data_IF_108646874054
#
_entry.id   IF_108646874054
#
_cell.length_a   1.000
_cell.length_b   1.000
_cell.length_c   1.000
_cell.angle_alpha   90.00
_cell.angle_beta   90.00
_cell.angle_gamma   90.00
#
_symmetry.space_group_name_H-M   'P 1'
#
loop_
_entity.id
_entity.type
_entity.pdbx_description
1 polymer ?
#
# COMPACT_ATOMS: atom_id res chain seq x y z
N UNK A 1 66.68 79.51 1.51
CA UNK A 1 65.23 78.99 0.29
C UNK A 1 64.19 78.95 1.69
N UNK A 2 63.08 79.65 2.25
CA UNK A 2 62.15 79.60 3.06
C UNK A 2 61.30 78.79 2.37
N UNK A 3 60.96 77.28 2.82
CA UNK A 3 59.82 76.77 2.42
C UNK A 3 58.38 77.39 3.33
N UNK A 4 57.93 77.70 2.63
CA UNK A 4 56.66 78.30 3.04
C UNK A 4 55.82 76.82 3.27
N UNK A 5 55.48 77.15 4.40
CA UNK A 5 54.78 75.71 5.51
C UNK A 5 53.14 76.32 5.17
N UNK A 6 52.78 75.81 3.68
CA UNK A 6 51.45 75.38 3.14
C UNK A 6 50.69 74.53 3.70
N UNK A 7 49.67 75.26 4.99
CA UNK A 7 49.16 74.38 5.56
C UNK A 7 48.33 73.82 4.85
N UNK A 8 47.82 72.75 4.67
CA UNK A 8 46.79 71.84 3.43
C UNK A 8 45.44 71.35 4.44
N UNK A 9 43.98 71.27 3.48
CA UNK A 9 43.09 70.44 4.10
C UNK A 9 42.18 69.76 3.55
N UNK A 10 41.60 69.31 4.04
CA UNK A 10 40.78 68.14 3.41
C UNK A 10 39.41 68.70 3.23
N UNK A 11 39.03 68.52 2.17
CA UNK A 11 37.39 68.87 1.66
C UNK A 11 36.26 67.58 1.47
N UNK A 12 35.82 67.68 2.64
CA UNK A 12 34.42 66.08 2.72
C UNK A 12 33.56 66.17 1.35
N UNK A 13 33.45 66.98 0.45
CA UNK A 13 32.86 66.72 -0.76
C UNK A 13 33.55 65.95 -1.84
N UNK A 14 34.74 67.09 -2.46
CA UNK A 14 35.44 65.77 -3.14
C UNK A 14 36.55 64.88 -2.91
N UNK A 15 37.02 65.12 -0.91
CA UNK A 15 38.00 63.75 -0.45
C UNK A 15 38.95 64.15 -1.19
N UNK A 16 39.73 65.46 -1.82
CA UNK A 16 40.72 65.79 -1.86
C UNK A 16 41.68 66.26 -0.62
N UNK A 17 42.71 66.03 -0.20
CA UNK A 17 43.59 65.91 1.20
C UNK A 17 44.83 67.29 0.94
N UNK A 18 44.98 67.39 -0.12
CA UNK A 18 45.65 68.57 -0.79
C UNK A 18 45.14 69.93 -1.19
N UNK A 19 44.59 70.62 -0.63
CA UNK A 19 43.61 71.44 -1.06
C UNK A 19 44.45 72.68 0.03
N UNK A 20 45.06 73.75 -0.35
CA UNK A 20 44.85 74.95 0.00
C UNK A 20 44.29 76.15 0.62
N UNK A 21 44.35 76.41 1.94
CA UNK A 21 43.23 76.70 3.43
C UNK A 21 42.59 77.52 2.62
N UNK A 22 43.39 78.44 1.72
CA UNK A 22 43.09 80.05 1.06
C UNK A 22 41.82 79.62 0.50
N UNK A 23 41.82 78.33 -0.21
CA UNK A 23 40.59 77.67 -1.19
C UNK A 23 39.58 77.06 -0.77
N UNK A 24 39.56 77.28 0.83
CA UNK A 24 38.40 76.68 1.42
C UNK A 24 37.48 78.15 1.37
N UNK A 25 36.35 77.59 1.39
CA UNK A 25 34.91 78.59 2.47
C UNK A 25 34.32 77.74 3.30
N UNK A 26 33.68 78.86 4.20
CA UNK A 26 33.29 78.26 5.65
C UNK A 26 31.76 78.63 5.23
N UNK A 27 30.86 77.94 5.88
CA UNK A 27 29.46 77.97 6.10
C UNK A 27 29.17 78.82 6.97
N UNK A 28 28.28 79.28 7.77
CA UNK A 28 28.22 80.33 8.92
C UNK A 28 27.76 79.12 10.07
N UNK A 29 27.59 78.09 9.62
CA UNK A 29 27.71 77.03 10.53
C UNK A 29 28.51 76.16 10.77
N UNK A 30 29.82 76.61 10.18
CA UNK A 30 31.39 76.42 10.98
C UNK A 30 31.94 75.34 10.03
N UNK A 31 30.90 74.62 8.84
CA UNK A 31 31.70 73.71 7.72
C UNK A 31 32.25 74.26 6.89
N UNK A 32 33.74 73.91 6.48
CA UNK A 32 34.20 74.01 5.46
C UNK A 32 34.40 73.10 4.12
N UNK A 33 34.50 73.98 3.28
CA UNK A 33 34.50 73.33 1.61
C UNK A 33 35.62 73.51 0.94
N UNK A 34 36.09 72.82 0.03
CA UNK A 34 36.78 73.78 -1.09
C UNK A 34 36.19 74.20 -1.96
N UNK A 35 36.55 75.58 -2.91
CA UNK A 35 35.56 76.63 -3.48
C UNK A 35 35.27 76.07 -4.43
N UNK A 36 35.70 75.22 -5.45
CA UNK A 36 35.34 74.08 -6.10
C UNK A 36 33.93 73.51 -5.95
N UNK A 37 34.41 72.99 -4.72
CA UNK A 37 32.71 71.82 -4.65
C UNK A 37 31.76 72.93 -4.22
N UNK A 38 31.73 73.65 -3.43
CA UNK A 38 30.49 75.17 -3.21
C UNK A 38 30.60 75.86 -4.32
N UNK A 39 31.45 76.04 -5.59
CA UNK A 39 30.98 76.72 -6.80
C UNK A 39 29.82 75.72 -7.50
N UNK A 40 30.22 74.34 -7.27
CA UNK A 40 29.43 73.28 -8.19
C UNK A 40 27.90 73.08 -7.52
N UNK A 41 28.23 73.13 -6.05
CA UNK A 41 26.60 73.50 -4.98
C UNK A 41 25.65 74.54 -5.60
N UNK A 42 26.31 75.92 -5.66
CA UNK A 42 25.90 77.12 -6.01
C UNK A 42 25.43 76.46 -7.33
N UNK A 43 26.14 76.36 -8.34
CA UNK A 43 25.74 75.80 -9.73
C UNK A 43 24.17 74.98 -9.70
N UNK A 44 24.28 73.98 -9.11
CA UNK A 44 23.54 72.55 -9.40
C UNK A 44 21.56 73.04 -8.45
N UNK A 45 22.21 74.04 -7.88
CA UNK A 45 20.74 74.47 -6.80
C UNK A 45 19.88 75.87 -7.41
N UNK A 46 19.03 75.74 -8.19
CA UNK A 46 18.06 76.81 -9.01
C UNK A 46 17.13 77.25 -8.10
N UNK A 47 17.38 77.60 -6.61
CA UNK A 47 17.20 78.40 -5.78
C UNK A 47 17.92 79.11 -4.57
N UNK A 48 17.22 80.60 -4.50
CA UNK A 48 18.65 81.94 -3.65
C UNK A 48 19.08 80.29 -2.09
N UNK A 49 18.60 79.39 -1.88
CA UNK A 49 18.97 79.02 -0.75
C UNK A 49 19.95 77.76 -0.95
N UNK A 50 20.99 77.55 -0.19
CA UNK A 50 22.00 76.51 -0.15
C UNK A 50 21.74 75.47 1.17
N UNK A 51 22.24 74.45 1.22
CA UNK A 51 22.02 73.57 2.05
C UNK A 51 23.52 72.72 2.62
N UNK A 52 24.18 73.12 3.45
CA UNK A 52 25.10 72.16 4.02
C UNK A 52 25.12 71.23 3.95
N UNK A 53 26.48 70.15 2.63
CA UNK A 53 26.69 69.25 2.85
C UNK A 53 26.33 67.88 4.17
N UNK A 54 27.16 68.62 5.15
CA UNK A 54 27.45 67.82 6.75
C UNK A 54 25.91 67.50 7.49
N UNK A 55 25.90 69.23 8.15
CA UNK A 55 25.31 69.70 8.71
C UNK A 55 22.80 69.85 8.15
N UNK A 56 23.01 70.46 6.88
CA UNK A 56 22.17 70.08 5.81
C UNK A 56 20.90 71.73 6.41
N UNK A 57 21.68 72.20 7.24
CA UNK A 57 21.07 73.96 7.29
C UNK A 57 21.08 74.81 6.44
N UNK A 58 20.07 74.98 5.99
CA UNK A 58 19.84 75.81 4.65
C UNK A 58 20.16 77.63 5.10
N UNK A 59 21.24 78.19 4.34
CA UNK A 59 21.38 79.23 3.79
C UNK A 59 21.21 80.17 3.33
N UNK A 60 21.08 81.38 2.93
CA UNK A 60 21.08 82.53 1.98
C UNK A 60 22.02 82.37 0.96
N UNK A 61 22.62 82.35 -0.32
CA UNK A 61 23.80 82.84 -0.90
C UNK A 61 24.41 83.86 -0.52
N UNK A 62 23.46 84.89 0.05
CA UNK A 62 24.08 86.52 0.08
C UNK A 62 25.08 86.29 1.82
N UNK A 63 25.03 84.88 2.26
CA UNK A 63 25.62 84.77 3.70
C UNK A 63 27.04 83.90 3.71
N UNK A 64 27.20 83.59 2.48
CA UNK A 64 28.29 82.90 2.42
C UNK A 64 29.41 83.84 2.03
N UNK A 65 30.35 84.12 2.93
CA UNK A 65 31.32 84.85 3.26
C UNK A 65 32.66 84.55 3.19
N UNK A 66 33.02 85.34 2.71
CA UNK A 66 34.98 84.65 2.40
C UNK A 66 35.56 85.43 3.65
N UNK A 67 36.11 83.72 4.76
CA UNK A 67 36.16 84.46 5.72
C UNK A 67 37.97 83.82 5.44
N UNK A 68 38.72 84.76 5.72
CA UNK A 68 40.19 84.56 5.74
C UNK A 68 40.67 83.90 7.09
N UNK A 69 41.12 82.59 6.51
CA UNK A 69 41.37 81.51 8.35
C UNK A 69 42.65 81.91 8.69
N UNK A 70 42.71 82.20 10.30
CA UNK A 70 44.02 82.92 10.70
C UNK A 70 44.54 81.34 11.51
N UNK A 71 45.39 80.72 11.22
CA UNK A 71 45.58 79.56 12.00
C UNK A 71 46.54 80.13 13.19
N UNK A 72 46.14 79.71 14.33
CA UNK A 72 46.92 79.32 15.33
C UNK A 72 47.81 78.11 15.52
N UNK A 73 48.64 78.37 15.44
CA UNK A 73 49.45 77.21 15.60
C UNK A 73 49.82 76.63 17.28
N UNK A 74 49.65 75.78 18.27
CA UNK A 74 49.57 75.22 19.30
C UNK A 74 50.62 74.26 18.93
N UNK A 75 51.42 74.13 19.55
CA UNK A 75 52.72 73.07 19.50
C UNK A 75 52.36 71.41 20.28
N UNK A 76 52.79 70.70 19.36
CA UNK A 76 52.04 69.33 19.29
C UNK A 76 52.43 68.50 19.59
N UNK A 77 54.22 68.41 20.45
CA UNK A 77 54.99 67.64 20.30
C UNK A 77 54.94 66.67 22.16
N UNK A 78 54.01 67.45 22.97
CA UNK A 78 54.07 66.95 24.43
C UNK A 78 52.95 66.44 25.21
N UNK A 79 51.98 65.56 23.95
CA UNK A 79 50.53 65.15 24.05
C UNK A 79 50.58 63.68 23.84
N UNK A 80 51.61 63.22 23.11
CA UNK A 80 51.27 62.11 22.27
C UNK A 80 51.14 61.01 23.22
N UNK A 81 51.94 60.85 24.00
CA UNK A 81 52.05 59.65 25.18
C UNK A 81 50.49 59.36 25.90
N UNK A 82 50.31 60.75 26.51
CA UNK A 82 49.33 61.17 27.34
C UNK A 82 47.98 60.61 26.48
N UNK A 83 47.83 60.99 25.43
CA UNK A 83 46.59 60.57 24.46
C UNK A 83 46.21 59.52 24.24
N UNK A 84 47.66 58.46 24.20
CA UNK A 84 47.56 56.72 24.08
C UNK A 84 46.93 56.33 24.76
N UNK A 85 47.40 56.92 26.45
CA UNK A 85 47.07 56.19 27.48
C UNK A 85 45.67 55.94 27.93
N UNK A 86 45.44 57.82 27.70
CA UNK A 86 43.80 57.70 28.11
C UNK A 86 43.07 57.01 27.21
N UNK A 87 43.44 57.15 26.04
CA UNK A 87 42.96 55.99 24.91
C UNK A 87 43.41 54.49 25.09
N UNK A 88 43.80 53.59 26.12
CA UNK A 88 43.58 52.85 26.56
C UNK A 88 42.91 52.47 27.52
N UNK A 89 42.84 53.77 28.38
CA UNK A 89 41.92 53.70 29.90
C UNK A 89 40.84 53.60 29.34
N UNK A 90 40.49 54.50 28.10
CA UNK A 90 38.78 54.46 27.47
C UNK A 90 38.43 52.95 26.98
N UNK A 91 39.38 52.19 26.67
CA UNK A 91 39.16 50.60 26.08
C UNK A 91 38.29 50.07 26.90
N UNK A 92 37.43 49.40 26.81
CA UNK A 92 36.40 48.12 27.39
C UNK A 92 36.50 47.01 26.43
N UNK A 93 35.47 46.01 27.10
CA UNK A 93 34.71 45.13 26.54
C UNK A 93 33.78 44.92 25.31
N UNK A 94 33.40 46.52 25.12
CA UNK A 94 32.47 46.99 23.81
C UNK A 94 33.50 47.98 22.34
N UNK A 95 34.54 47.76 22.99
CA UNK A 95 35.80 48.41 22.16
C UNK A 95 35.20 47.54 20.74
N UNK A 96 35.08 47.96 19.85
CA UNK A 96 35.51 47.22 18.34
C UNK A 96 37.50 46.94 17.53
N UNK A 97 37.28 45.93 17.27
CA UNK A 97 38.59 45.82 17.21
C UNK A 97 39.60 46.86 16.04
N UNK A 98 38.72 47.59 15.36
CA UNK A 98 39.43 48.53 14.67
C UNK A 98 40.34 49.70 15.47
N UNK A 99 39.30 50.02 16.83
CA UNK A 99 39.68 50.58 17.78
C UNK A 99 41.23 50.00 18.18
N UNK A 100 41.10 48.55 18.73
CA UNK A 100 42.92 48.14 19.13
C UNK A 100 43.85 48.02 18.30
N UNK A 101 43.30 48.14 17.00
CA UNK A 101 44.38 48.07 16.11
C UNK A 101 44.75 49.43 16.20
N UNK A 102 44.29 50.27 16.03
CA UNK A 102 44.72 51.60 16.04
C UNK A 102 45.22 51.63 17.32
N UNK A 103 45.12 51.81 17.98
CA UNK A 103 45.53 51.60 19.71
C UNK A 103 46.92 51.29 19.66
N UNK A 104 47.20 50.22 18.96
CA UNK A 104 48.52 49.15 18.45
C UNK A 104 49.66 49.98 17.60
N UNK A 105 48.72 50.71 16.62
CA UNK A 105 49.70 51.41 15.50
C UNK A 105 50.20 52.79 16.13
N UNK A 106 49.25 53.23 17.53
CA UNK A 106 49.81 54.75 18.14
C UNK A 106 50.99 54.19 19.18
N UNK A 107 50.46 52.65 19.82
CA UNK A 107 51.62 52.49 21.12
C UNK A 107 53.02 52.18 19.84
N UNK A 108 53.32 51.44 18.49
CA UNK A 108 54.20 51.19 17.98
C UNK A 108 54.59 52.54 17.85
N UNK A 109 54.28 53.50 17.53
CA UNK A 109 55.01 55.01 16.95
C UNK A 109 54.99 55.97 18.33
N UNK A 110 54.41 55.99 19.48
CA UNK A 110 54.93 55.80 20.76
C UNK A 110 56.21 55.63 21.48
N UNK A 111 56.08 54.31 20.91
CA UNK A 111 57.71 53.76 21.46
C UNK A 111 58.98 54.37 20.88
N UNK A 112 58.98 54.89 19.23
CA UNK A 112 60.04 55.18 18.70
C UNK A 112 60.84 56.47 19.37
N UNK A 113 59.78 57.06 19.99
CA UNK A 113 60.09 58.61 20.69
C UNK A 113 59.72 58.69 22.17
N UNK A 114 60.09 57.68 22.85
CA UNK A 114 59.67 57.52 24.46
C UNK A 114 60.89 58.15 25.35
N UNK A 115 60.34 59.02 26.35
CA UNK A 115 61.57 59.40 27.23
C UNK A 115 61.02 58.65 28.74
N UNK A 116 62.14 58.30 29.75
CA UNK A 116 62.26 57.09 30.91
C UNK A 116 60.96 57.62 31.31
N UNK A 117 60.57 58.84 31.61
CA UNK A 117 59.25 58.86 32.96
C UNK A 117 57.98 58.78 32.50
N UNK A 118 57.89 58.97 30.83
CA UNK A 118 56.39 58.13 29.76
C UNK A 118 56.64 56.73 29.55
N UNK A 119 57.94 56.46 29.37
CA UNK A 119 58.27 55.04 29.39
C UNK A 119 57.38 53.67 30.20
N UNK A 120 57.61 54.64 31.84
CA UNK A 120 56.63 54.44 33.04
C UNK A 120 55.41 53.96 33.03
N UNK A 121 54.91 55.30 32.86
CA UNK A 121 53.69 55.74 32.17
C UNK A 121 52.86 54.58 31.75
N UNK A 122 53.23 54.34 30.17
CA UNK A 122 52.96 53.37 29.31
C UNK A 122 52.78 52.13 29.72
N UNK A 123 53.79 51.73 30.16
CA UNK A 123 53.98 50.19 31.17
C UNK A 123 52.98 50.06 32.00
N UNK A 124 52.69 50.95 32.56
CA UNK A 124 51.92 50.96 33.63
C UNK A 124 50.06 51.13 32.94
N UNK A 125 49.79 52.05 32.18
CA UNK A 125 48.83 51.75 31.23
C UNK A 125 48.61 50.22 30.33
N UNK A 126 49.50 49.45 29.90
CA UNK A 126 49.59 48.34 29.15
C UNK A 126 49.02 47.39 30.32
N UNK A 127 49.41 47.47 31.21
CA UNK A 127 49.81 45.95 32.27
C UNK A 127 48.05 46.19 33.11
N UNK A 128 47.43 47.29 32.47
CA UNK A 128 46.19 47.88 33.71
C UNK A 128 45.31 47.26 31.95
N UNK A 129 45.37 47.91 31.15
CA UNK A 129 44.83 47.38 29.65
C UNK A 129 44.96 45.87 29.59
N UNK A 130 46.31 45.42 29.66
CA UNK A 130 46.04 43.66 29.64
C UNK A 130 45.40 43.12 31.11
N UNK A 131 45.61 43.50 32.16
CA UNK A 131 44.43 42.81 33.17
C UNK A 131 42.85 43.28 33.20
N UNK A 132 42.86 44.39 32.43
CA UNK A 132 41.51 44.15 32.35
C UNK A 132 40.81 43.17 30.64
N UNK A 133 41.91 43.28 29.83
CA UNK A 133 41.17 42.41 28.66
C UNK A 133 41.40 40.95 28.52
N UNK A 134 42.19 40.66 29.44
CA UNK A 134 42.52 39.09 29.30
C UNK A 134 41.56 38.28 30.05
N UNK A 135 40.70 38.53 30.89
CA UNK A 135 39.38 38.32 31.42
C UNK A 135 38.19 38.00 30.53
N UNK A 136 38.34 39.26 29.31
CA UNK A 136 37.50 38.80 28.11
C UNK A 136 37.63 38.16 27.45
N UNK A 137 38.97 37.68 26.94
CA UNK A 137 39.18 36.79 25.75
C UNK A 137 38.83 35.41 26.51
N UNK A 138 39.26 35.59 28.20
CA UNK A 138 39.02 34.10 28.57
C UNK A 138 37.62 33.82 28.44
N UNK A 139 36.55 34.37 29.11
CA UNK A 139 35.22 34.29 28.59
C UNK A 139 34.70 34.42 27.26
N UNK A 140 35.52 35.09 26.42
CA UNK A 140 35.04 34.73 24.89
C UNK A 140 35.32 33.25 24.23
N UNK A 141 36.23 32.69 25.03
CA UNK A 141 36.75 31.98 24.34
C UNK A 141 35.79 30.45 25.37
N UNK A 142 35.68 30.59 26.54
CA UNK A 142 34.66 29.93 26.60
C UNK A 142 32.91 29.99 26.63
N UNK A 143 32.73 31.04 25.87
CA UNK A 143 31.30 31.19 25.17
C UNK A 143 31.19 30.31 24.00
N UNK A 144 32.35 30.38 23.12
CA UNK A 144 33.22 30.12 21.82
C UNK A 144 33.01 27.91 22.14
N UNK A 145 33.60 27.86 23.25
CA UNK A 145 33.43 26.32 23.94
C UNK A 145 32.13 25.99 24.04
N UNK A 146 31.52 27.03 24.72
CA UNK A 146 30.07 26.19 24.92
C UNK A 146 28.97 26.36 23.91
N UNK A 147 28.99 27.16 22.53
CA UNK A 147 28.63 27.48 21.40
C UNK A 147 28.86 26.01 20.60
N UNK A 148 30.14 25.67 20.47
CA UNK A 148 30.46 24.40 19.91
C UNK A 148 29.80 23.18 20.23
N UNK A 149 29.91 23.07 22.44
CA UNK A 149 29.08 22.13 22.78
C UNK A 149 27.68 21.85 22.07
N UNK A 150 26.99 23.14 22.57
CA UNK A 150 25.68 23.33 22.04
C UNK A 150 25.12 22.68 20.91
N UNK A 151 26.18 22.90 19.83
CA UNK A 151 26.21 22.74 18.29
C UNK A 151 25.96 21.31 17.85
N UNK A 152 27.25 20.76 18.89
CA UNK A 152 27.11 19.14 18.82
C UNK A 152 26.15 18.34 19.35
N UNK A 153 25.71 18.98 20.62
CA UNK A 153 24.82 18.64 21.14
C UNK A 153 23.09 18.59 20.55
N UNK A 154 22.99 19.71 19.59
CA UNK A 154 21.79 19.80 18.82
C UNK A 154 21.94 18.86 17.47
N UNK A 155 23.20 18.77 16.78
CA UNK A 155 23.43 17.95 15.81
C UNK A 155 23.09 16.30 16.13
N UNK A 156 23.81 16.14 17.41
CA UNK A 156 23.04 14.55 17.75
C UNK A 156 21.37 15.25 17.84
N UNK A 157 20.71 15.69 18.86
CA UNK A 157 19.06 15.24 18.92
C UNK A 157 19.20 15.42 16.91
N UNK A 158 19.08 16.30 16.52
CA UNK A 158 18.97 16.20 14.87
C UNK A 158 19.16 14.73 14.35
N UNK A 159 19.78 14.25 14.67
CA UNK A 159 20.34 13.37 13.95
C UNK A 159 19.80 12.12 14.92
N UNK A 160 19.26 11.89 15.56
CA UNK A 160 18.08 11.32 16.47
C UNK A 160 16.69 11.31 16.18
N UNK A 161 16.09 12.77 15.75
CA UNK A 161 15.01 12.87 15.24
C UNK A 161 14.68 11.93 13.76
N UNK A 162 15.56 12.27 13.28
CA UNK A 162 16.04 11.90 11.75
C UNK A 162 15.78 10.48 11.84
N UNK A 163 16.52 10.03 12.69
CA UNK A 163 15.86 8.38 12.60
C UNK A 163 14.67 7.93 13.19
N UNK A 164 14.31 8.49 13.63
CA UNK A 164 12.90 8.52 14.44
C UNK A 164 11.96 8.84 13.30
N UNK A 165 11.70 9.47 12.57
CA UNK A 165 11.24 10.14 11.60
C UNK A 165 11.52 8.97 10.57
N UNK A 166 12.13 8.19 10.06
CA UNK A 166 12.28 7.00 9.25
C UNK A 166 11.84 6.02 9.30
N UNK A 167 11.72 5.65 10.75
CA UNK A 167 11.32 4.44 11.55
C UNK A 167 9.58 4.81 11.43
N UNK A 168 9.58 5.64 11.74
CA UNK A 168 7.60 6.62 11.61
C UNK A 168 7.36 5.58 10.22
N UNK A 169 7.91 6.83 9.02
CA UNK A 169 7.78 6.12 7.21
C UNK A 169 7.46 4.60 7.36
N UNK A 170 8.50 3.65 8.54
CA UNK A 170 8.33 2.44 8.10
C UNK A 170 7.27 1.87 8.63
N UNK A 171 7.03 2.34 10.14
CA UNK A 171 5.86 1.91 10.53
C UNK A 171 4.43 2.18 9.39
N UNK A 172 4.41 3.38 9.38
CA UNK A 172 3.43 3.98 8.51
C UNK A 172 2.93 2.72 7.16
N UNK A 173 3.87 2.83 6.48
CA UNK A 173 4.29 1.75 4.98
C UNK A 173 3.82 0.00 5.37
N UNK A 174 3.84 -0.47 6.96
CA UNK A 174 3.71 -1.64 7.50
C UNK A 174 2.24 -1.39 7.68
N UNK A 175 1.66 -0.41 8.45
CA UNK A 175 0.56 -0.57 8.80
C UNK A 175 -0.59 -0.46 7.00
N UNK A 176 -0.47 0.46 6.08
CA UNK A 176 -0.66 0.36 4.79
C UNK A 176 -0.43 -0.90 4.03
N UNK A 177 0.10 -1.40 4.57
CA UNK A 177 0.44 -3.21 3.88
C UNK A 177 -0.62 -3.69 5.09
N UNK A 178 -0.64 -3.98 6.13
CA UNK A 178 -1.12 -4.70 6.62
C UNK A 178 -3.44 -4.42 6.63
N UNK A 179 -3.50 -3.15 6.50
CA UNK A 179 -4.65 -2.87 5.59
C UNK A 179 -5.10 -3.54 4.75
N UNK A 180 -4.05 -3.22 3.35
CA UNK A 180 -4.55 -4.43 2.16
C UNK A 180 -4.60 -5.17 2.97
N UNK A 181 -4.02 -6.20 3.15
CA UNK A 181 -4.20 -7.63 3.77
C UNK A 181 -4.87 -7.81 4.24
N UNK A 182 -5.93 -7.38 5.36
CA UNK A 182 -7.09 -7.32 5.96
C UNK A 182 -7.90 -6.90 4.93
N UNK A 183 -8.07 -6.62 4.53
CA UNK A 183 -9.10 -6.33 2.79
C UNK A 183 -9.34 -7.34 2.42
N UNK A 184 -8.05 -7.51 1.85
CA UNK A 184 -8.07 -9.19 1.04
C UNK A 184 -8.69 -10.10 1.66
N UNK A 185 -8.38 -10.64 2.81
CA UNK A 185 -8.70 -11.40 3.72
C UNK A 185 -9.98 -11.28 3.65
N UNK A 186 -10.95 -10.00 4.21
CA UNK A 186 -12.05 -10.13 4.02
C UNK A 186 -12.73 -10.17 2.83
N UNK A 187 -12.64 -10.01 1.89
CA UNK A 187 -12.90 -9.90 0.14
C UNK A 187 -13.16 -11.45 0.41
N UNK A 188 -11.82 -12.20 0.02
CA UNK A 188 -11.68 -13.61 0.51
C UNK A 188 -12.45 -14.33 1.37
N UNK A 189 -12.90 -14.15 2.63
CA UNK A 189 -14.07 -14.59 3.71
C UNK A 189 -15.48 -14.27 2.76
N UNK A 190 -16.02 -13.29 1.89
CA UNK A 190 -16.99 -13.03 1.55
C UNK A 190 -17.19 -14.29 0.93
N UNK A 191 -16.34 -14.04 -0.28
CA UNK A 191 -16.55 -15.07 -1.37
C UNK A 191 -16.88 -16.19 -0.77
N UNK A 192 -16.09 -16.88 0.48
CA UNK A 192 -15.89 -18.18 0.67
C UNK A 192 -17.72 -18.09 1.15
N UNK A 193 -18.31 -17.55 2.13
CA UNK A 193 -19.39 -17.05 2.90
C UNK A 193 -20.88 -17.44 1.97
N UNK A 194 -20.24 -16.40 0.55
CA UNK A 194 -21.42 -16.57 -0.31
C UNK A 194 -21.20 -17.95 -1.59
N UNK A 195 -20.62 -18.80 -1.60
CA UNK A 195 -19.97 -19.79 -2.02
C UNK A 195 -20.70 -20.80 -1.13
N UNK A 196 -20.66 -21.12 0.03
CA UNK A 196 -21.28 -21.84 0.90
C UNK A 196 -22.51 -21.58 0.96
N UNK A 197 -23.11 -20.65 0.63
CA UNK A 197 -24.31 -20.26 0.60
C UNK A 197 -25.11 -21.05 -0.27
N UNK A 198 -24.77 -20.94 -1.66
CA UNK A 198 -24.61 -21.39 -3.07
C UNK A 198 -24.90 -23.12 -2.82
N UNK A 199 -23.80 -23.23 -1.83
CA UNK A 199 -23.80 -25.21 -1.49
C UNK A 199 -24.91 -25.17 -0.93
N UNK A 200 -25.44 -24.57 0.11
CA UNK A 200 -26.36 -24.85 1.31
C UNK A 200 -28.20 -24.81 0.31
N UNK A 201 -28.34 -23.95 -0.67
CA UNK A 201 -29.35 -23.56 -1.58
C UNK A 201 -29.19 -25.13 -2.49
N UNK A 202 -28.23 -25.51 -3.00
CA UNK A 202 -28.08 -26.87 -3.97
C UNK A 202 -28.36 -27.66 -2.95
N UNK A 203 -27.94 -28.33 -2.43
CA UNK A 203 -28.28 -29.11 -0.96
C UNK A 203 -29.87 -29.14 -0.70
N UNK A 204 -30.27 -27.72 -0.73
CA UNK A 204 -32.12 -27.78 0.06
C UNK A 204 -32.74 -28.34 -1.42
N UNK A 205 -32.70 -28.19 -2.83
CA UNK A 205 -32.79 -28.34 -4.19
C UNK A 205 -33.22 -30.17 -4.04
N UNK A 206 -31.62 -30.26 -3.99
CA UNK A 206 -31.50 -31.38 -3.89
C UNK A 206 -31.93 -32.79 -2.72
N UNK A 207 -32.57 -32.00 -1.74
CA UNK A 207 -33.79 -32.58 -0.77
C UNK A 207 -34.71 -32.46 -1.15
N UNK A 208 -35.51 -31.69 -1.49
CA UNK A 208 -36.48 -31.53 -2.16
C UNK A 208 -36.63 -32.33 -3.28
N UNK A 209 -36.00 -32.55 -4.58
CA UNK A 209 -35.88 -33.22 -5.66
C UNK A 209 -35.55 -34.67 -4.53
N UNK A 210 -35.61 -35.78 -4.01
CA UNK A 210 -35.16 -36.34 -3.15
C UNK A 210 -36.21 -36.94 -2.59
N UNK A 211 -36.96 -36.56 -1.92
CA UNK A 211 -38.54 -36.13 -1.20
C UNK A 211 -39.24 -36.49 -2.71
N UNK A 212 -38.98 -35.75 -3.77
CA UNK A 212 -40.39 -35.90 -4.60
C UNK A 212 -40.13 -37.39 -5.49
N UNK A 213 -38.87 -37.45 -5.57
CA UNK A 213 -38.33 -39.04 -5.81
C UNK A 213 -39.25 -40.32 -4.95
N UNK A 214 -38.93 -39.89 -4.08
CA UNK A 214 -39.23 -40.97 -2.90
C UNK A 214 -41.05 -41.05 -2.86
N UNK A 215 -41.70 -39.69 -2.61
CA UNK A 215 -43.13 -40.04 -3.23
C UNK A 215 -43.52 -40.81 -4.12
N UNK A 216 -43.47 -40.36 -5.70
CA UNK A 216 -43.09 -40.90 -6.57
C UNK A 216 -43.26 -42.53 -6.66
N UNK A 217 -42.16 -42.94 -5.84
CA UNK A 217 -41.58 -44.40 -5.68
C UNK A 217 -43.14 -44.76 -4.57
N UNK A 218 -43.10 -44.65 -3.58
CA UNK A 218 -44.53 -44.96 -3.02
C UNK A 218 -45.68 -44.80 -3.81
N UNK A 219 -46.02 -43.43 -4.58
CA UNK A 219 -47.41 -44.06 -5.28
C UNK A 219 -47.39 -44.49 -6.61
N UNK A 220 -45.96 -45.62 -7.28
CA UNK A 220 -45.81 -46.76 -7.82
C UNK A 220 -45.73 -47.96 -7.18
N UNK A 221 -45.40 -48.09 -5.84
CA UNK A 221 -45.72 -49.10 -4.98
C UNK A 221 -47.17 -49.34 -4.80
N UNK A 222 -48.29 -48.39 -4.71
CA UNK A 222 -49.27 -48.87 -4.10
C UNK A 222 -50.00 -48.78 -5.57
N UNK A 223 -49.71 -48.11 -6.98
CA UNK A 223 -50.17 -48.60 -8.40
C UNK A 223 -49.95 -50.26 -8.38
N UNK A 224 -48.74 -50.89 -7.94
CA UNK A 224 -48.22 -51.90 -8.24
C UNK A 224 -49.26 -52.85 -7.63
N UNK A 225 -49.40 -52.67 -6.42
CA UNK A 225 -50.54 -53.30 -5.00
C UNK A 225 -51.48 -53.50 -6.30
N UNK A 226 -51.86 -52.25 -6.25
CA UNK A 226 -53.50 -52.51 -7.25
C UNK A 226 -53.97 -52.98 -8.17
N UNK A 227 -52.52 -53.34 -9.33
CA UNK A 227 -52.37 -54.24 -10.10
C UNK A 227 -52.16 -55.76 -9.94
N UNK A 228 -51.51 -55.98 -8.77
CA UNK A 228 -51.10 -57.07 -8.40
C UNK A 228 -52.42 -57.84 -7.66
N UNK A 229 -53.43 -57.31 -6.91
CA UNK A 229 -54.69 -57.29 -6.39
C UNK A 229 -55.16 -57.69 -7.66
N UNK A 230 -55.85 -56.93 -8.22
CA UNK A 230 -56.39 -56.89 -9.79
C UNK A 230 -56.18 -58.51 -10.76
N UNK A 231 -54.75 -58.50 -10.53
CA UNK A 231 -54.52 -60.07 -11.36
C UNK A 231 -54.87 -61.34 -10.53
N UNK A 232 -54.45 -61.26 -9.22
CA UNK A 232 -55.25 -62.24 -8.29
C UNK A 232 -56.22 -62.32 -8.54
N UNK A 233 -57.33 -61.57 -8.15
CA UNK A 233 -59.02 -61.65 -8.58
C UNK A 233 -59.41 -62.10 -10.43
N UNK A 234 -58.28 -61.97 -11.17
CA UNK A 234 -58.58 -62.70 -12.53
C UNK A 234 -58.48 -64.21 -12.33
N UNK A 235 -57.22 -64.25 -11.57
CA UNK A 235 -56.54 -65.60 -11.38
C UNK A 235 -57.56 -66.37 -11.03
N UNK A 236 -58.35 -66.41 -9.82
CA UNK A 236 -59.30 -66.79 -9.04
C UNK A 236 -60.79 -66.86 -10.24
N UNK A 237 -61.15 -65.79 -10.70
CA UNK A 237 -62.25 -66.08 -11.27
C UNK A 237 -61.67 -67.16 -12.68
N UNK A 238 -60.92 -66.99 -13.43
CA UNK A 238 -60.30 -67.81 -14.59
C UNK A 238 -60.25 -69.40 -13.74
N UNK A 239 -59.74 -69.52 -12.49
CA UNK A 239 -59.53 -71.15 -12.07
C UNK A 239 -61.12 -71.24 -11.79
N UNK A 240 -62.12 -70.82 -11.12
CA UNK A 240 -63.52 -70.64 -11.44
C UNK A 240 -64.25 -71.18 -12.79
N UNK A 241 -63.67 -70.49 -13.38
CA UNK A 241 -63.97 -70.33 -15.26
C UNK A 241 -63.71 -72.03 -15.87
N UNK A 242 -62.49 -72.06 -15.50
CA UNK A 242 -61.48 -73.32 -16.09
C UNK A 242 -62.39 -74.74 -14.70
N UNK A 243 -62.73 -74.35 -13.63
CA UNK A 243 -63.69 -75.62 -12.98
C UNK A 243 -64.91 -75.72 -13.98
N UNK A 244 -65.50 -74.98 -13.89
CA UNK A 244 -67.10 -74.65 -14.57
C UNK A 244 -66.42 -75.19 -16.59
N UNK A 245 -65.86 -74.81 -17.15
CA UNK A 245 -65.58 -75.52 -18.32
C UNK A 245 -64.77 -76.95 -18.01
N UNK A 246 -64.73 -77.68 -16.87
CA UNK A 246 -64.51 -78.93 -16.86
C UNK A 246 -65.99 -79.54 -16.86
N UNK A 247 -66.58 -79.29 -15.93
CA UNK A 247 -67.78 -79.75 -15.79
C UNK A 247 -68.87 -80.10 -16.99
N UNK A 248 -68.88 -78.65 -17.89
CA UNK A 248 -69.32 -78.69 -19.26
C UNK A 248 -68.71 -79.60 -19.86
N UNK A 249 -67.77 -79.81 -20.06
CA UNK A 249 -66.90 -80.87 -20.70
C UNK A 249 -67.57 -82.35 -20.45
N UNK A 250 -66.76 -82.49 -19.35
CA UNK A 250 -67.50 -83.55 -18.88
C UNK A 250 -69.28 -83.91 -19.49
N UNK A 251 -70.19 -82.89 -18.92
CA UNK A 251 -71.33 -83.11 -19.57
C UNK A 251 -71.70 -83.26 -20.85
N UNK A 252 -71.00 -82.70 -21.59
CA UNK A 252 -71.12 -82.67 -23.20
C UNK A 252 -70.34 -84.01 -23.45
N UNK A 253 -69.40 -84.66 -23.03
CA UNK A 253 -68.95 -85.98 -22.98
C UNK A 253 -69.45 -87.52 -23.01
N UNK A 254 -70.57 -87.08 -21.83
CA UNK A 254 -71.78 -87.68 -21.32
C UNK A 254 -72.54 -87.70 -22.35
N UNK A 255 -73.20 -86.29 -22.72
CA UNK A 255 -74.21 -86.47 -23.70
C UNK A 255 -74.26 -86.98 -25.16
N UNK A 256 -72.33 -86.82 -25.27
CA UNK A 256 -71.75 -87.53 -26.60
C UNK A 256 -72.09 -88.81 -26.66
N UNK A 257 -71.40 -89.46 -25.42
CA UNK A 257 -71.83 -90.89 -25.18
C UNK A 257 -73.01 -91.50 -25.47
N UNK A 258 -74.10 -90.97 -24.90
CA UNK A 258 -75.62 -90.98 -24.95
C UNK A 258 -76.31 -91.35 -26.31
N UNK A 259 -75.52 -90.00 -26.90
CA UNK A 259 -76.06 -89.46 -28.42
C UNK A 259 -75.15 -90.64 -29.40
N UNK A 260 -74.04 -91.56 -29.03
CA UNK A 260 -73.48 -92.41 -29.55
C UNK A 260 -74.21 -94.01 -29.51
N UNK A 261 -74.44 -93.98 -28.17
CA UNK A 261 -75.81 -94.49 -27.61
C UNK A 261 -76.89 -95.21 -28.30
N UNK A 262 -77.40 -94.07 -28.84
CA UNK A 262 -78.61 -93.90 -29.45
C UNK A 262 -78.66 -93.89 -30.85
N UNK A 263 -77.28 -93.57 -31.61
CA UNK A 263 -77.36 -93.64 -32.69
C UNK A 263 -76.78 -95.07 -33.18
N UNK A 264 -76.15 -95.98 -32.64
CA UNK A 264 -76.05 -97.13 -32.26
C UNK A 264 -77.07 -98.45 -32.39
N UNK A 265 -77.92 -97.37 -31.67
CA UNK A 265 -79.97 -98.13 -31.14
C UNK A 265 -80.42 -98.08 -32.15
N UNK A 266 -80.24 -97.02 -32.80
CA UNK A 266 -80.98 -96.42 -34.16
C UNK A 266 -80.36 -97.31 -35.10
N UNK A 267 -79.15 -97.61 -35.21
CA UNK A 267 -78.49 -98.57 -36.21
C UNK A 267 -78.71 -99.42 -35.61
N UNK A 268 -78.79 -100.26 -35.23
CA UNK A 268 -79.38 -101.16 -34.49
C UNK A 268 -80.80 -101.83 -35.11
N UNK A 269 -81.49 -100.58 -35.23
CA UNK A 269 -82.71 -100.58 -35.93
C UNK A 269 -82.92 -99.98 -37.54
N UNK A 270 -82.29 -99.57 -37.95
CA UNK A 270 -82.03 -99.55 -38.92
C UNK A 270 -81.26 -100.14 -40.02
N UNK A 271 -80.15 -101.17 -39.60
CA UNK A 271 -80.21 -102.75 -39.93
C UNK A 271 -81.46 -103.46 -39.32
N UNK A 272 -82.28 -103.19 -39.15
CA UNK A 272 -83.82 -103.70 -38.89
C UNK A 272 -84.66 -103.72 -39.88
N UNK A 273 -84.61 -102.37 -41.03
CA UNK A 273 -85.41 -101.83 -41.38
C UNK A 273 -84.69 -100.55 -42.56
N UNK A 274 -84.03 -101.60 -43.68
CA UNK A 274 -83.43 -100.80 -45.11
C UNK A 274 -83.52 -102.00 -45.58
N UNK A 275 -84.48 -102.46 -46.72
CA UNK A 275 -84.44 -102.97 -47.97
C UNK A 275 -85.70 -101.72 -48.94
N UNK A 276 -85.18 -101.11 -49.80
CA UNK A 276 -85.71 -100.30 -50.71
C UNK A 276 -85.80 -98.86 -50.09
N UNK A 277 -85.23 -98.13 -50.67
CA UNK A 277 -85.44 -96.86 -51.60
C UNK A 277 -84.25 -95.97 -52.21
N UNK A 278 -84.33 -96.22 -53.38
CA UNK A 278 -83.76 -95.22 -54.36
C UNK A 278 -83.80 -93.58 -54.76
N UNK A 279 -82.84 -92.65 -54.65
CA UNK A 279 -82.66 -91.97 -55.96
C UNK A 279 -83.27 -90.51 -55.09
N UNK A 280 -82.40 -89.45 -55.72
CA UNK A 280 -83.00 -88.10 -56.58
C UNK A 280 -83.09 -86.95 -56.04
N UNK A 281 -82.00 -85.87 -56.53
CA UNK A 281 -82.42 -84.28 -56.60
C UNK A 281 -81.71 -83.34 -56.23
N UNK A 282 -81.06 -82.82 -56.31
CA UNK A 282 -80.53 -81.31 -56.42
C UNK A 282 -80.82 -80.31 -55.91
N UNK A 283 -80.01 -79.31 -55.30
CA UNK A 283 -80.17 -77.73 -55.75
C UNK A 283 -79.64 -76.38 -54.83
N UNK A 284 -78.41 -75.98 -55.05
CA UNK A 284 -77.88 -74.59 -55.21
C UNK A 284 -78.17 -73.63 -53.81
N UNK A 285 -77.13 -73.57 -53.71
CA UNK A 285 -76.74 -72.31 -53.52
C UNK A 285 -75.33 -71.58 -53.56
N UNK A 286 -74.75 -70.97 -54.35
CA UNK A 286 -73.29 -69.88 -54.62
C UNK A 286 -73.71 -68.97 -54.06
N UNK A 287 -73.03 -68.64 -53.14
CA UNK A 287 -72.39 -67.15 -52.60
C UNK A 287 -70.77 -67.34 -51.97
N UNK A 288 -69.92 -66.81 -52.90
CA UNK A 288 -68.65 -66.12 -52.52
C UNK A 288 -67.96 -66.66 -51.37
N UNK A 289 -66.65 -66.92 -51.97
CA UNK A 289 -65.41 -66.81 -51.26
C UNK A 289 -64.67 -65.17 -52.27
N UNK A 290 -64.09 -65.30 -50.93
CA UNK A 290 -62.81 -64.24 -51.53
C UNK A 290 -61.40 -65.12 -51.55
N UNK A 291 -60.65 -65.09 -52.85
CA UNK A 291 -59.50 -65.50 -52.38
C UNK A 291 -58.74 -65.14 -51.60
N UNK A 292 -57.39 -65.60 -50.99
CA UNK A 292 -56.37 -66.38 -50.87
C UNK A 292 -55.14 -64.96 -51.66
N UNK A 293 -54.67 -64.42 -50.69
CA UNK A 293 -52.95 -63.91 -50.56
C UNK A 293 -52.34 -63.62 -49.19
N UNK A 294 -51.03 -64.28 -48.60
CA UNK A 294 -50.05 -64.68 -49.60
C UNK A 294 -49.21 -65.86 -48.50
N UNK A 295 -48.56 -65.91 -48.75
CA UNK A 295 -47.14 -66.40 -48.58
C UNK A 295 -45.99 -65.76 -47.95
N UNK A 296 -45.68 -65.98 -46.09
CA UNK A 296 -44.16 -65.70 -45.75
C UNK A 296 -44.27 -66.06 -44.48
N UNK A 297 -44.30 -67.23 -44.01
CA UNK A 297 -42.41 -67.71 -43.90
C UNK A 297 -42.26 -66.79 -42.28
N UNK A 298 -41.71 -67.01 -41.66
CA UNK A 298 -40.74 -67.29 -40.38
C UNK A 298 -40.30 -65.78 -39.64
N UNK A 299 -40.48 -65.46 -38.53
CA UNK A 299 -38.85 -65.84 -37.51
C UNK A 299 -39.53 -65.36 -36.19
N UNK A 300 -38.67 -66.14 -35.53
CA UNK A 300 -38.07 -66.14 -33.90
C UNK A 300 -36.93 -64.72 -34.35
N UNK A 301 -37.25 -64.09 -33.35
CA UNK A 301 -35.94 -63.15 -32.73
C UNK A 301 -37.20 -62.02 -31.72
N UNK A 302 -36.08 -62.02 -30.00
CA UNK A 302 -35.86 -61.41 -29.39
C UNK A 302 -35.99 -60.01 -29.75
N UNK A 303 -36.89 -58.99 -29.36
CA UNK A 303 -37.29 -57.86 -29.65
C UNK A 303 -36.49 -56.92 -28.46
N UNK A 304 -35.26 -57.15 -28.82
CA UNK A 304 -34.07 -55.82 -28.36
C UNK A 304 -34.64 -54.23 -29.41
N UNK A 305 -35.36 -53.76 -28.84
CA UNK A 305 -35.11 -52.45 -29.59
C UNK A 305 -34.12 -51.56 -29.84
N UNK A 306 -33.06 -52.28 -31.07
CA UNK A 306 -32.62 -50.88 -31.69
C UNK A 306 -32.78 -49.22 -31.06
N UNK A 307 -31.88 -48.97 -29.63
CA UNK A 307 -31.66 -48.06 -29.57
C UNK A 307 -30.84 -47.04 -31.00
N UNK A 308 -31.56 -45.91 -31.46
CA UNK A 308 -31.04 -45.22 -32.80
C UNK A 308 -29.48 -44.42 -32.29
N UNK A 309 -28.64 -44.98 -32.33
CA UNK A 309 -27.43 -44.42 -32.13
C UNK A 309 -26.90 -43.31 -32.95
N UNK A 310 -27.79 -42.79 -33.69
CA UNK A 310 -27.92 -41.35 -34.71
C UNK A 310 -28.45 -40.08 -33.64
N UNK A 311 -28.25 -40.37 -32.07
CA UNK A 311 -28.35 -39.36 -31.38
C UNK A 311 -27.07 -37.82 -31.50
N UNK A 312 -27.10 -37.64 -32.53
CA UNK A 312 -26.44 -36.09 -32.47
C UNK A 312 -27.12 -35.24 -31.57
N UNK A 313 -26.53 -35.20 -30.58
CA UNK A 313 -26.65 -34.64 -29.37
C UNK A 313 -25.71 -32.86 -29.74
N UNK A 314 -26.54 -32.23 -31.14
CA UNK A 314 -26.42 -31.10 -31.25
C UNK A 314 -26.82 -29.62 -30.76
N UNK A 315 -26.53 -29.91 -29.51
CA UNK A 315 -27.27 -29.15 -28.45
C UNK A 315 -26.70 -28.85 -26.97
N UNK A 316 -25.36 -29.23 -26.77
CA UNK A 316 -24.61 -28.62 -25.13
C UNK A 316 -23.57 -28.21 -26.02
N UNK A 317 -23.22 -27.28 -25.29
CA UNK A 317 -21.53 -26.76 -25.65
C UNK A 317 -20.87 -27.94 -24.72
N UNK A 318 -20.09 -28.50 -25.36
CA UNK A 318 -19.19 -29.59 -24.95
C UNK A 318 -18.78 -28.62 -23.45
N UNK A 319 -18.47 -29.30 -22.66
CA UNK A 319 -17.59 -28.65 -20.98
C UNK A 319 -16.45 -28.33 -21.19
N UNK A 320 -16.24 -27.18 -21.35
CA UNK A 320 -14.54 -26.77 -21.85
C UNK A 320 -13.77 -27.04 -20.42
N UNK A 321 -13.56 -27.46 -19.81
CA UNK A 321 -12.73 -28.31 -18.83
C UNK A 321 -11.42 -28.29 -19.85
N UNK A 322 -10.57 -26.79 -20.12
CA UNK A 322 -9.30 -27.04 -20.23
C UNK A 322 -8.38 -27.15 -19.32
N UNK A 323 -8.12 -28.39 -18.56
CA UNK A 323 -7.44 -28.67 -17.86
C UNK A 323 -5.84 -28.16 -18.58
N UNK A 324 -5.42 -26.93 -18.06
CA UNK A 324 -4.07 -26.68 -18.37
C UNK A 324 -3.53 -26.62 -16.97
N UNK A 325 -3.63 -27.62 -16.98
CA UNK A 325 -2.38 -27.97 -16.06
C UNK A 325 -1.34 -28.58 -16.66
N UNK A 326 -0.62 -27.61 -17.92
CA UNK A 326 0.54 -27.35 -18.62
C UNK A 326 1.72 -27.55 -17.49
N UNK A 327 2.29 -28.48 -16.85
CA UNK A 327 3.51 -28.76 -16.08
C UNK A 327 4.48 -28.53 -17.52
N UNK A 328 4.56 -27.28 -17.90
CA UNK A 328 5.85 -26.87 -18.89
C UNK A 328 6.72 -26.66 -18.30
N UNK A 329 7.63 -28.05 -18.25
CA UNK A 329 9.17 -27.76 -18.37
C UNK A 329 9.47 -26.37 -19.60
N UNK A 330 9.82 -25.60 -18.94
CA UNK A 330 10.94 -24.62 -20.29
C UNK A 330 11.72 -23.69 -19.58
N UNK A 331 13.01 -24.65 -19.33
CA UNK A 331 14.27 -24.01 -19.44
C UNK A 331 14.44 -22.42 -19.66
N UNK A 332 15.06 -21.25 -18.93
CA UNK A 332 15.56 -20.28 -19.68
C UNK A 332 16.67 -20.16 -18.23
N UNK A 333 17.86 -20.46 -18.81
CA UNK A 333 19.09 -19.54 -17.92
C UNK A 333 18.72 -18.67 -17.99
N UNK A 334 19.15 -18.31 -16.21
CA UNK A 334 19.28 -17.39 -15.42
C UNK A 334 20.90 -17.69 -14.55
N UNK A 335 21.46 -17.31 -14.70
CA UNK A 335 22.93 -17.66 -13.52
C UNK A 335 22.04 -17.21 -11.83
N UNK A 336 21.83 -17.84 -11.04
CA UNK A 336 21.89 -17.46 -9.68
C UNK A 336 23.43 -17.38 -9.43
N UNK A 337 23.31 -15.65 -9.04
CA UNK A 337 24.55 -15.59 -8.14
C UNK A 337 23.83 -15.79 -6.52
N UNK A 338 24.44 -16.38 -6.32
CA UNK A 338 24.18 -17.17 -4.96
C UNK A 338 24.39 -16.26 -4.09
N UNK A 339 23.06 -15.36 -3.69
CA UNK A 339 23.11 -14.15 -2.33
C UNK A 339 23.13 -15.00 -1.32
N UNK A 340 24.16 -15.49 -0.67
CA UNK A 340 24.32 -15.73 0.68
C UNK A 340 23.27 -15.18 1.61
N UNK A 341 22.61 -16.30 1.88
CA UNK A 341 21.23 -16.07 3.39
C UNK A 341 21.99 -15.33 3.93
N UNK A 342 22.19 -14.25 4.56
CA UNK A 342 22.45 -13.71 6.06
C UNK A 342 21.33 -14.74 6.97
N UNK A 343 22.00 -15.15 8.10
CA UNK A 343 21.06 -15.67 9.24
C UNK A 343 20.89 -14.57 9.63
N UNK A 344 19.40 -14.58 10.17
CA UNK A 344 18.59 -13.96 10.92
C UNK A 344 19.34 -13.90 12.28
N UNK A 345 19.73 -13.04 12.53
CA UNK A 345 20.27 -12.41 14.17
C UNK A 345 18.92 -12.54 14.79
N UNK A 346 18.55 -13.44 15.64
CA UNK A 346 17.72 -14.52 16.66
C UNK A 346 17.97 -12.96 17.48
N UNK A 347 17.10 -12.02 16.95
CA UNK A 347 16.65 -10.67 18.29
C UNK A 347 15.36 -12.12 19.13
N UNK A 348 15.79 -11.84 20.48
CA UNK A 348 14.46 -12.89 21.30
C UNK A 348 13.89 -11.86 21.57
N UNK A 349 12.50 -12.32 20.65
CA UNK A 349 11.04 -11.50 21.03
C UNK A 349 10.56 -12.68 21.95
N UNK A 350 9.93 -11.78 23.05
CA UNK A 350 9.24 -12.54 24.12
C UNK A 350 8.10 -12.79 23.75
N UNK A 351 7.87 -14.11 22.87
CA UNK A 351 6.73 -14.59 22.28
C UNK A 351 5.94 -14.77 24.25
N UNK A 352 4.95 -14.41 24.28
CA UNK A 352 4.23 -14.82 25.19
C UNK A 352 3.45 -16.25 25.03
N UNK A 353 3.42 -16.75 24.32
CA UNK A 353 3.55 -18.53 23.80
C UNK A 353 3.57 -18.75 25.23
N UNK A 354 2.65 -19.82 25.37
CA UNK A 354 2.57 -20.54 26.93
C UNK A 354 3.12 -21.99 26.65
N UNK A 355 3.99 -22.13 25.67
CA UNK A 355 5.04 -22.96 25.32
C UNK A 355 6.19 -22.99 25.15
N UNK A 356 7.17 -23.20 26.61
CA UNK A 356 8.73 -23.29 26.11
C UNK A 356 9.37 -23.86 25.10
N UNK A 357 9.74 -23.54 23.96
CA UNK A 357 10.20 -24.49 23.15
C UNK A 357 11.70 -24.42 22.92
N UNK A 358 12.60 -25.75 22.48
CA UNK A 358 14.00 -25.33 22.62
C UNK A 358 14.58 -24.61 20.88
N UNK A 359 15.40 -24.49 20.63
CA UNK A 359 16.65 -23.86 20.24
C UNK A 359 16.34 -25.03 18.38
N UNK A 360 15.83 -26.19 18.91
CA UNK A 360 15.22 -26.98 17.42
C UNK A 360 13.54 -26.76 16.78
N UNK A 361 13.06 -25.95 18.03
CA UNK A 361 11.34 -26.06 18.26
C UNK A 361 11.04 -26.56 18.57
N UNK A 362 11.61 -27.82 19.56
CA UNK A 362 10.60 -28.47 20.29
C UNK A 362 10.40 -28.53 22.13
N UNK A 363 9.08 -28.44 22.24
CA UNK A 363 8.84 -28.48 23.75
C UNK A 363 9.34 -28.90 24.41
N UNK A 364 10.15 -28.19 25.82
CA UNK A 364 10.49 -28.39 26.83
C UNK A 364 10.09 -28.94 27.63
N UNK A 365 8.92 -28.50 28.23
CA UNK A 365 7.66 -29.12 29.28
C UNK A 365 7.07 -30.34 28.80
N UNK A 366 6.53 -30.83 29.43
CA UNK A 366 5.56 -32.15 29.25
C UNK A 366 3.86 -31.01 28.58
N UNK A 367 3.46 -31.68 27.16
CA UNK A 367 2.66 -30.96 27.01
C UNK A 367 1.32 -31.76 26.36
N UNK A 368 0.26 -31.61 27.23
CA UNK A 368 -0.75 -32.32 27.58
C UNK A 368 -2.16 -32.03 26.05
N UNK A 369 -2.15 -32.84 24.91
CA UNK A 369 -2.44 -32.64 23.55
C UNK A 369 -3.90 -32.56 24.07
N UNK A 370 -4.55 -33.82 24.92
CA UNK A 370 -5.77 -33.93 25.27
C UNK A 370 -6.23 -34.68 26.71
N UNK A 371 -7.38 -34.93 27.21
CA UNK A 371 -7.78 -35.75 28.19
C UNK A 371 -7.23 -36.56 28.73
N UNK A 372 -6.61 -37.37 27.70
CA UNK A 372 -5.55 -38.86 28.39
C UNK A 372 -4.10 -38.79 27.44
N UNK A 373 -3.40 -37.56 26.86
CA UNK A 373 -2.09 -37.83 25.91
C UNK A 373 -1.74 -36.58 26.40
N UNK A 374 -0.33 -37.01 26.93
CA UNK A 374 0.52 -36.36 27.37
C UNK A 374 1.83 -36.68 26.52
N UNK A 375 2.43 -35.86 25.95
CA UNK A 375 3.82 -35.74 24.63
C UNK A 375 4.83 -35.77 26.61
N UNK A 376 5.60 -36.93 26.66
CA UNK A 376 7.23 -36.52 26.93
C UNK A 376 8.23 -36.22 26.59
N UNK A 377 8.55 -34.85 27.08
CA UNK A 377 10.45 -34.71 26.22
C UNK A 377 11.25 -35.80 27.06
N UNK A 378 11.86 -36.73 26.13
CA UNK A 378 13.06 -37.48 26.49
C UNK A 378 14.12 -36.62 27.08
N UNK A 379 14.31 -36.67 27.95
CA UNK A 379 15.29 -36.10 28.55
C UNK A 379 16.67 -37.63 28.58
N UNK A 380 17.57 -37.08 27.36
CA UNK A 380 18.75 -37.67 27.41
C UNK A 380 19.72 -37.36 28.66
N UNK A 381 19.98 -37.77 29.54
CA UNK A 381 21.32 -37.70 30.00
C UNK A 381 22.30 -38.04 29.33
#
# INVERSE_FOLDING_TARGET
MTSSLVVRGECKICLEDRIELDLFQVFPCGHSFCQNCISDLFSTSDRRKIKCPLCRKIWLRTDASKLVFFPAIVDLADSSADHVIDGLNRMDKTCKTISVKRAHAKLTKAAENIDEDNAERLRKAIEDFSRRIIPLFEELDLGRKRIQELEASEGTKFQDLIAKSRRVDTLEREVTHLRRSKAELESNLSESLDSAEAFRIKVQDLQGSLTDARRNVSVKEEELNRAMDSLNRFKSSDSLKSKKLKILKQEVEILSTKLQEKEHRLEERDNMMDIDQQQLFNGAFAAQSPALSSLHKHSREEGWTTVDNNFQFEGMPAPGFRSNWNSGSNTSKKPNILLKKSQPVCTKTSSNFPLSLDGKGRPTTAVQIGPKSTIRVAQRF
#
